data_IF_610728225532
#
_entry.id   IF_610728225532
#
_cell.length_a   1.000
_cell.length_b   1.000
_cell.length_c   1.000
_cell.angle_alpha   90.00
_cell.angle_beta   90.00
_cell.angle_gamma   90.00
#
_symmetry.space_group_name_H-M   'P 1'
#
loop_
_entity.id
_entity.type
_entity.pdbx_description
1 polymer ?
#
# COMPACT_ATOMS: atom_id res chain seq x y z
N UNK A 1 0.87 -8.05 -5.81
CA UNK A 1 0.07 -7.67 -6.88
C UNK A 1 -0.71 -8.92 -7.44
N UNK A 2 -1.65 -9.09 -8.15
CA UNK A 2 -2.40 -10.15 -8.41
C UNK A 2 -3.26 -9.36 -9.91
N UNK A 3 -3.62 -10.31 -10.22
CA UNK A 3 -4.20 -10.45 -11.14
C UNK A 3 -5.68 -9.64 -11.21
N UNK A 4 -6.09 -8.43 -12.13
CA UNK A 4 -7.52 -8.03 -11.91
C UNK A 4 -8.54 -8.80 -11.28
N UNK A 5 -8.63 -10.46 -12.25
CA UNK A 5 -9.46 -10.80 -12.19
C UNK A 5 -9.55 -11.99 -11.31
N UNK A 6 -8.64 -11.70 -10.36
CA UNK A 6 -8.03 -12.54 -9.26
C UNK A 6 -8.88 -12.39 -8.14
N UNK A 7 -8.97 -10.83 -8.29
CA UNK A 7 -9.79 -9.86 -7.26
C UNK A 7 -11.54 -9.99 -7.30
N UNK A 8 -12.21 -10.76 -6.01
CA UNK A 8 -13.60 -10.54 -5.67
C UNK A 8 -13.70 -10.07 -4.50
N UNK A 9 -14.74 -8.68 -4.68
CA UNK A 9 -15.03 -8.23 -3.25
C UNK A 9 -16.81 -8.57 -2.79
N UNK A 10 -16.42 -9.36 -1.87
CA UNK A 10 -17.29 -10.21 -1.14
C UNK A 10 -18.59 -9.02 -0.40
N UNK A 11 -17.77 -8.22 0.21
CA UNK A 11 -19.40 -7.09 0.65
C UNK A 11 -18.70 -5.69 0.80
N UNK A 12 -19.25 -4.68 0.53
CA UNK A 12 -19.13 -3.32 0.35
C UNK A 12 -18.82 -2.73 -0.69
N UNK A 13 -18.84 -1.73 -1.14
CA UNK A 13 -18.66 -1.39 -2.21
C UNK A 13 -17.23 -0.07 -2.50
N UNK A 14 -15.35 -0.37 -2.37
CA UNK A 14 -15.07 0.71 -2.47
C UNK A 14 -15.33 1.90 -3.24
N UNK A 15 -15.35 3.15 -2.68
CA UNK A 15 -14.95 4.26 -3.49
C UNK A 15 -13.87 4.59 -4.01
N UNK A 16 -13.96 4.33 -5.53
CA UNK A 16 -12.31 5.00 -6.79
C UNK A 16 -12.32 6.29 -6.57
N UNK A 17 -10.81 6.54 -6.85
CA UNK A 17 -10.55 7.93 -6.92
C UNK A 17 -9.65 8.08 -8.02
N UNK A 18 -9.60 8.69 -8.75
CA UNK A 18 -8.63 9.04 -10.53
C UNK A 18 -7.68 9.88 -9.53
N UNK A 19 -6.59 9.31 -9.21
CA UNK A 19 -5.12 9.80 -8.77
C UNK A 19 -4.07 10.68 -9.77
N UNK A 20 -4.45 10.25 -11.08
CA UNK A 20 -3.58 10.56 -11.98
C UNK A 20 -4.27 10.20 -13.28
N UNK A 21 -3.73 10.68 -14.84
CA UNK A 21 -4.62 10.03 -15.87
C UNK A 21 -4.75 8.46 -15.73
N UNK A 22 -3.39 7.60 -15.73
CA UNK A 22 -3.94 6.26 -15.59
C UNK A 22 -4.01 5.89 -13.80
N UNK A 23 -3.88 6.05 -12.76
CA UNK A 23 -4.01 5.76 -11.80
C UNK A 23 -5.42 5.94 -10.79
N UNK A 24 -5.74 4.58 -10.45
CA UNK A 24 -6.89 4.34 -10.06
C UNK A 24 -6.70 3.77 -8.55
N UNK A 25 -6.94 4.76 -7.30
CA UNK A 25 -7.04 4.71 -6.14
C UNK A 25 -8.31 4.06 -5.63
N UNK A 26 -8.70 2.96 -4.48
CA UNK A 26 -9.95 1.98 -4.29
C UNK A 26 -9.56 1.93 -2.68
N UNK A 27 -10.60 2.65 -1.85
CA UNK A 27 -10.74 2.79 -0.80
C UNK A 27 -12.09 2.63 -0.06
N UNK A 28 -12.22 2.35 1.42
CA UNK A 28 -13.78 2.32 2.08
C UNK A 28 -14.18 3.50 2.14
N UNK A 29 -15.32 3.76 1.93
CA UNK A 29 -15.78 5.11 1.74
C UNK A 29 -16.08 4.99 3.16
N UNK A 30 -16.62 4.53 4.11
CA UNK A 30 -16.27 5.30 5.37
C UNK A 30 -15.33 5.69 6.49
N UNK A 31 -14.35 4.55 6.43
CA UNK A 31 -12.96 4.97 7.46
C UNK A 31 -11.73 5.31 6.37
N UNK A 32 -11.92 5.33 5.11
CA UNK A 32 -10.90 5.70 4.49
C UNK A 32 -9.79 5.06 4.32
N UNK A 33 -9.49 4.07 4.70
CA UNK A 33 -8.74 3.05 4.67
C UNK A 33 -8.53 2.63 2.95
N UNK A 34 -7.30 2.80 2.78
CA UNK A 34 -6.86 2.81 0.90
C UNK A 34 -6.56 0.85 0.89
N UNK A 35 -8.17 0.76 0.11
CA UNK A 35 -7.76 -1.12 -0.45
C UNK A 35 -6.87 -1.92 -1.67
N UNK A 36 -7.19 -0.92 -2.79
CA UNK A 36 -6.80 -1.17 -4.28
C UNK A 36 -5.63 -0.12 -4.58
N UNK A 37 -5.00 -0.80 -5.60
CA UNK A 37 -4.54 0.48 -6.86
C UNK A 37 -4.47 -0.38 -8.21
N UNK A 38 -4.97 0.13 -8.95
CA UNK A 38 -4.36 -0.12 -10.44
C UNK A 38 -3.98 1.11 -11.42
N UNK A 39 -3.03 0.86 -12.10
CA UNK A 39 -2.73 1.18 -13.02
C UNK A 39 -2.64 0.74 -14.67
N UNK A 40 -3.55 1.57 -15.46
CA UNK A 40 -3.70 0.81 -16.58
C UNK A 40 -2.36 0.92 -17.59
N UNK A 41 -1.56 1.85 -17.12
CA UNK A 41 -0.48 2.05 -18.32
C UNK A 41 1.02 1.31 -17.85
N UNK A 42 1.11 1.47 -16.47
CA UNK A 42 2.17 1.33 -15.74
C UNK A 42 2.08 -0.51 -15.05
N UNK A 43 0.64 -0.98 -15.28
CA UNK A 43 0.78 -2.20 -14.42
C UNK A 43 -0.61 -2.82 -15.08
N UNK A 44 -0.65 -3.32 -16.33
CA UNK A 44 -1.78 -3.72 -17.35
C UNK A 44 -2.44 -5.06 -16.76
N UNK A 45 -3.53 -5.00 -16.39
CA UNK A 45 -4.05 -6.34 -16.19
C UNK A 45 -3.79 -6.46 -14.46
N UNK A 46 -3.11 -5.49 -13.96
CA UNK A 46 -2.74 -6.08 -12.34
C UNK A 46 -3.75 -5.03 -11.59
N UNK A 47 -4.11 -5.74 -10.48
CA UNK A 47 -4.15 -4.64 -8.97
C UNK A 47 -3.07 -4.86 -8.01
N UNK A 48 -2.77 -4.09 -7.46
CA UNK A 48 -2.00 -3.85 -6.23
C UNK A 48 -3.13 -4.24 -4.80
N UNK A 49 -2.71 -4.90 -4.02
CA UNK A 49 -3.74 -4.94 -2.83
C UNK A 49 -2.67 -4.12 -1.55
N UNK A 50 -2.98 -3.04 -0.57
CA UNK A 50 -2.40 -2.92 0.58
C UNK A 50 -2.06 -4.34 1.52
N UNK A 51 -0.87 -4.09 1.85
CA UNK A 51 0.04 -5.61 2.64
C UNK A 51 -0.94 -5.69 3.56
N UNK A 52 -1.03 -3.94 4.40
CA UNK A 52 -1.04 -3.80 5.64
C UNK A 52 -2.77 -3.95 6.06
N UNK A 53 -3.40 -4.26 4.77
CA UNK A 53 -4.70 -4.62 5.13
C UNK A 53 -4.98 -5.99 5.24
N UNK A 54 -4.07 -7.05 4.99
CA UNK A 54 -4.96 -8.67 5.13
C UNK A 54 -4.87 -9.11 6.58
N UNK A 55 -5.76 -10.00 7.07
CA UNK A 55 -5.58 -10.38 8.06
C UNK A 55 -4.18 -10.64 8.74
N UNK A 56 -3.45 -11.26 7.85
CA UNK A 56 -1.91 -11.34 8.42
C UNK A 56 -0.83 -10.96 7.73
N UNK A 57 -0.64 -9.38 8.08
CA UNK A 57 0.11 -9.00 7.12
C UNK A 57 1.60 -9.49 7.03
N UNK A 58 2.09 -10.58 7.74
CA UNK A 58 3.18 -11.14 7.72
C UNK A 58 3.39 -12.08 7.08
N UNK A 59 1.91 -13.11 6.37
CA UNK A 59 2.40 -13.70 5.37
C UNK A 59 2.78 -12.89 3.99
N UNK A 60 2.24 -11.88 4.27
CA UNK A 60 2.74 -10.80 2.73
C UNK A 60 3.89 -9.85 2.52
N UNK A 61 5.11 -10.15 3.32
CA UNK A 61 5.58 -9.28 3.44
C UNK A 61 6.33 -8.64 1.76
N UNK A 62 6.71 -7.06 2.23
CA UNK A 62 7.42 -6.35 1.38
C UNK A 62 8.48 -6.28 1.39
N UNK A 63 8.60 -6.80 -0.53
CA UNK A 63 10.27 -7.49 -0.70
C UNK A 63 10.39 -6.47 -1.90
N UNK A 64 10.14 -5.83 -2.12
CA UNK A 64 11.03 -4.53 -2.95
C UNK A 64 10.65 -3.00 -2.90
N UNK A 65 11.58 -1.90 -3.16
CA UNK A 65 10.83 -0.49 -2.95
C UNK A 65 11.10 0.16 -4.59
N UNK A 66 10.07 0.73 -4.67
CA UNK A 66 9.95 1.34 -5.92
C UNK A 66 9.70 2.91 -6.17
N UNK A 67 10.38 3.77 -7.30
CA UNK A 67 10.02 5.07 -6.96
C UNK A 67 11.06 5.54 -5.89
N UNK A 68 12.31 4.92 -5.91
CA UNK A 68 13.21 5.93 -4.63
C UNK A 68 14.27 6.50 -5.60
N UNK A 69 13.71 6.95 -6.49
CA UNK A 69 14.78 7.80 -7.26
C UNK A 69 14.74 9.63 -6.33
N UNK A 70 13.58 9.79 -6.07
CA UNK A 70 13.42 10.77 -5.48
C UNK A 70 13.38 10.60 -3.54
N UNK A 71 13.66 9.37 -2.95
CA UNK A 71 13.65 9.06 -1.55
C UNK A 71 14.67 9.69 -0.81
N UNK A 72 14.18 10.40 0.07
CA UNK A 72 14.99 11.01 1.71
C UNK A 72 15.99 10.26 1.66
N UNK A 73 17.40 10.85 1.79
CA UNK A 73 18.39 9.95 1.50
C UNK A 73 18.64 9.01 3.21
N UNK A 74 18.60 9.84 4.72
CA UNK A 74 18.34 9.09 5.64
C UNK A 74 17.17 7.57 5.48
N UNK A 75 16.24 7.25 4.85
CA UNK A 75 15.36 6.21 4.60
C UNK A 75 15.80 5.41 4.30
N UNK A 76 17.61 5.19 3.57
CA UNK A 76 18.33 4.30 3.06
C UNK A 76 18.61 3.38 4.72
N UNK A 77 18.45 3.95 5.68
CA UNK A 77 19.15 3.44 7.10
C UNK A 77 17.80 3.38 8.05
N UNK A 78 16.90 3.75 7.77
CA UNK A 78 15.21 3.87 8.97
C UNK A 78 15.77 2.61 9.87
N UNK A 79 15.56 1.34 9.22
CA UNK A 79 15.97 0.57 9.86
C UNK A 79 16.76 0.40 10.92
N UNK A 80 18.12 1.02 10.72
CA UNK A 80 18.54 1.23 11.82
C UNK A 80 18.49 1.95 13.04
N UNK A 81 17.51 3.09 12.41
CA UNK A 81 17.35 3.65 14.16
C UNK A 81 16.74 3.96 15.10
N UNK A 82 17.64 4.47 16.17
CA UNK A 82 17.02 3.61 17.84
C UNK A 82 15.26 3.06 17.70
N UNK A 83 15.24 2.23 17.94
CA UNK A 83 13.41 1.48 18.26
C UNK A 83 13.30 1.16 19.74
N UNK A 84 11.96 1.75 19.92
CA UNK A 84 11.22 1.53 21.21
C UNK A 84 10.06 0.68 20.89
N UNK A 85 9.64 -0.10 21.98
CA UNK A 85 8.62 -1.02 21.94
C UNK A 85 7.53 0.26 22.35
N UNK A 86 7.35 0.88 23.21
CA UNK A 86 6.79 1.93 23.52
C UNK A 86 7.12 3.25 23.59
N UNK A 87 6.62 4.45 23.49
CA UNK A 87 7.50 6.12 23.74
C UNK A 87 8.49 6.04 24.81
N UNK A 88 9.60 6.99 24.10
CA UNK A 88 10.65 6.82 24.59
C UNK A 88 10.90 7.30 26.02
N UNK A 89 11.57 6.55 26.94
CA UNK A 89 11.58 7.15 28.09
C UNK A 89 12.13 8.85 27.83
N UNK A 90 11.15 9.69 28.99
CA UNK A 90 11.93 11.37 28.94
C UNK A 90 13.40 11.32 29.56
N UNK A 91 13.87 12.05 29.41
CA UNK A 91 15.48 12.17 29.80
C UNK A 91 15.55 12.73 31.27
#
# INVERSE_FOLDING_TARGET
MYPQNALRITQGVPKVYASSEHGRRQFCAECGTGLFYANAETLPGLIDIQSGTYDDPEAVPARIQIQVAERVSWMASAHELPAFDRYPPVG
#
